data_IF_181653688354
#
_entry.id   IF_181653688354
#
_cell.length_a   1.000
_cell.length_b   1.000
_cell.length_c   1.000
_cell.angle_alpha   90.00
_cell.angle_beta   90.00
_cell.angle_gamma   90.00
#
_symmetry.space_group_name_H-M   'P 1'
#
loop_
_entity.id
_entity.type
_entity.pdbx_description
1 polymer ?
#
# COMPACT_ATOMS: atom_id res chain seq x y z
N UNK A 1 -58.76 -1.35 111.25
CA UNK A 1 -58.84 -0.59 111.15
C UNK A 1 -58.35 -0.56 108.95
N UNK A 2 -59.60 -0.91 108.47
CA UNK A 2 -60.21 0.23 107.93
C UNK A 2 -59.50 0.78 106.38
N UNK A 3 -60.35 -0.04 105.41
CA UNK A 3 -60.43 0.62 104.21
C UNK A 3 -59.57 1.34 102.94
N UNK A 4 -59.51 0.46 102.02
CA UNK A 4 -59.35 0.96 100.32
C UNK A 4 -59.84 2.11 100.00
N UNK A 5 -59.06 3.08 99.33
CA UNK A 5 -59.29 2.48 97.88
C UNK A 5 -57.92 2.58 97.13
N UNK A 6 -57.96 1.62 95.72
CA UNK A 6 -57.42 1.78 94.10
C UNK A 6 -57.23 3.32 94.26
N UNK A 7 -56.19 3.15 93.12
CA UNK A 7 -56.51 4.23 92.20
C UNK A 7 -55.56 3.41 90.96
N UNK A 8 -55.71 2.93 89.59
CA UNK A 8 -55.20 2.50 88.39
C UNK A 8 -54.39 3.63 88.01
N UNK A 9 -53.06 4.00 87.50
CA UNK A 9 -52.55 4.85 86.30
C UNK A 9 -51.56 4.17 85.75
N UNK A 10 -52.26 3.54 84.28
CA UNK A 10 -51.89 3.92 83.65
C UNK A 10 -50.87 3.77 82.64
N UNK A 11 -50.72 2.67 82.12
CA UNK A 11 -49.72 2.40 81.05
C UNK A 11 -49.81 3.20 79.86
N UNK A 12 -48.93 4.30 79.88
CA UNK A 12 -49.25 5.17 78.32
C UNK A 12 -48.57 4.25 77.44
N UNK A 13 -49.47 3.89 76.17
CA UNK A 13 -49.51 3.69 74.84
C UNK A 13 -48.44 3.89 74.26
N UNK A 14 -47.16 3.59 73.90
CA UNK A 14 -46.89 3.99 72.89
C UNK A 14 -47.33 4.09 72.17
N UNK A 15 -47.81 4.84 71.07
CA UNK A 15 -48.06 4.96 69.46
C UNK A 15 -47.76 4.21 69.13
N UNK A 16 -47.75 3.54 68.23
CA UNK A 16 -47.08 3.10 67.22
C UNK A 16 -46.68 3.88 65.73
N UNK A 17 -45.66 4.68 65.62
CA UNK A 17 -45.27 5.20 64.57
C UNK A 17 -46.27 5.04 63.67
N UNK A 18 -46.91 6.28 63.18
CA UNK A 18 -47.77 6.59 62.47
C UNK A 18 -47.44 5.98 61.16
N UNK A 19 -48.01 5.23 59.80
CA UNK A 19 -47.79 4.29 59.30
C UNK A 19 -46.69 5.22 58.06
N UNK A 20 -47.79 6.46 58.13
CA UNK A 20 -46.53 7.97 57.32
C UNK A 20 -45.18 8.08 57.79
N UNK A 21 -45.14 8.51 58.67
CA UNK A 21 -44.34 7.77 59.10
C UNK A 21 -42.71 7.30 58.56
N UNK A 22 -43.02 5.95 58.80
CA UNK A 22 -42.18 4.86 58.20
C UNK A 22 -42.39 5.43 56.86
N UNK A 23 -43.85 5.09 55.98
CA UNK A 23 -43.42 5.78 54.56
C UNK A 23 -42.53 7.22 54.44
N UNK A 24 -42.75 8.14 54.95
CA UNK A 24 -41.77 9.15 54.93
C UNK A 24 -40.52 9.12 55.24
N UNK A 25 -40.08 8.27 55.64
CA UNK A 25 -38.41 7.60 56.21
C UNK A 25 -37.80 6.63 55.13
N UNK A 26 -39.17 5.85 54.81
CA UNK A 26 -38.74 5.18 53.32
C UNK A 26 -38.48 5.62 52.26
N UNK A 27 -39.67 6.99 52.24
CA UNK A 27 -39.56 8.03 50.79
C UNK A 27 -38.39 8.24 50.70
N UNK A 28 -37.45 9.40 51.84
CA UNK A 28 -36.67 9.87 52.29
C UNK A 28 -35.35 9.26 51.56
N UNK A 29 -35.17 7.37 52.17
CA UNK A 29 -34.43 7.35 51.79
C UNK A 29 -34.50 6.66 50.19
N UNK A 30 -35.52 6.81 49.54
CA UNK A 30 -35.48 6.08 47.93
C UNK A 30 -35.15 7.74 47.66
N UNK A 31 -35.45 8.78 48.09
CA UNK A 31 -35.49 9.99 47.11
C UNK A 31 -34.07 10.70 47.72
N UNK A 32 -33.59 9.96 48.20
CA UNK A 32 -31.80 10.37 48.49
C UNK A 32 -31.16 9.81 46.88
N UNK A 33 -30.67 10.58 46.42
CA UNK A 33 -30.02 10.08 45.28
C UNK A 33 -28.83 9.18 45.53
N UNK A 34 -28.61 7.92 45.01
CA UNK A 34 -27.70 6.72 46.08
C UNK A 34 -26.44 7.46 45.46
N UNK A 35 -25.82 7.77 46.96
CA UNK A 35 -24.28 8.35 47.17
C UNK A 35 -23.83 6.80 48.19
N UNK A 36 -23.83 5.69 47.53
CA UNK A 36 -23.25 4.85 47.79
C UNK A 36 -22.19 4.41 46.94
N UNK A 37 -21.16 4.61 47.44
CA UNK A 37 -19.20 4.40 46.47
C UNK A 37 -18.54 5.55 46.57
N UNK A 38 -18.71 6.62 46.94
CA UNK A 38 -17.49 7.76 47.45
C UNK A 38 -16.21 7.25 47.51
N UNK A 39 -15.25 7.05 46.60
CA UNK A 39 -13.79 6.59 47.10
C UNK A 39 -13.69 5.59 46.90
N UNK A 40 -14.47 4.19 46.45
CA UNK A 40 -13.69 3.19 45.64
C UNK A 40 -13.11 3.25 44.01
N UNK A 41 -13.76 4.49 43.96
CA UNK A 41 -13.04 4.65 42.20
C UNK A 41 -14.58 4.03 41.32
N UNK A 42 -14.45 4.37 39.89
CA UNK A 42 -15.29 3.75 38.84
C UNK A 42 -13.95 2.54 38.36
N UNK A 43 -14.46 1.94 37.86
CA UNK A 43 -13.71 0.75 36.57
C UNK A 43 -12.90 1.56 35.76
N UNK A 44 -11.49 0.68 36.08
CA UNK A 44 -10.39 1.41 35.24
C UNK A 44 -11.03 1.12 33.85
N UNK A 45 -10.63 2.21 32.39
CA UNK A 45 -11.04 2.11 31.12
C UNK A 45 -9.72 2.04 30.63
N UNK A 46 -9.46 1.09 29.39
CA UNK A 46 -8.29 1.10 28.70
C UNK A 46 -8.36 1.09 27.29
N UNK A 47 -7.76 2.26 26.67
CA UNK A 47 -8.04 2.67 25.57
C UNK A 47 -6.56 2.13 24.49
N UNK A 48 -6.93 2.20 23.51
CA UNK A 48 -4.90 1.94 22.34
C UNK A 48 -5.56 3.10 21.68
N UNK A 49 -3.94 3.88 22.48
CA UNK A 49 -3.22 5.23 21.72
C UNK A 49 -2.93 5.33 20.14
N UNK A 50 -1.72 4.07 20.12
CA UNK A 50 -1.76 3.66 18.72
C UNK A 50 -0.07 2.96 18.82
N UNK A 51 0.75 3.03 18.29
CA UNK A 51 2.52 2.88 17.96
C UNK A 51 3.41 3.44 18.29
N UNK A 52 3.64 3.07 19.50
CA UNK A 52 5.33 4.06 20.06
C UNK A 52 6.76 3.39 20.31
N UNK A 53 7.88 3.74 20.13
CA UNK A 53 8.74 2.98 20.11
C UNK A 53 8.79 1.30 19.82
N UNK A 54 8.45 1.00 18.48
CA UNK A 54 8.35 -0.11 18.24
C UNK A 54 7.22 -1.46 19.04
N UNK A 55 6.69 -0.71 19.78
CA UNK A 55 6.00 -1.11 20.58
C UNK A 55 4.41 -0.37 20.65
N UNK A 56 3.11 -0.87 21.55
CA UNK A 56 1.92 0.04 21.15
C UNK A 56 1.47 0.13 22.74
N UNK A 57 1.02 1.32 23.13
CA UNK A 57 1.08 2.59 23.74
C UNK A 57 -0.69 2.40 24.09
N UNK A 58 -0.76 1.58 25.05
CA UNK A 58 -2.21 1.74 26.39
C UNK A 58 -2.29 2.93 27.11
N UNK A 59 -3.60 3.21 26.96
CA UNK A 59 -4.05 4.36 28.00
C UNK A 59 -4.70 3.93 28.83
N UNK A 60 -4.41 4.06 30.33
CA UNK A 60 -5.98 4.32 31.28
C UNK A 60 -6.52 4.94 31.94
N UNK A 61 -7.94 4.89 32.36
CA UNK A 61 -8.58 6.19 33.09
C UNK A 61 -9.20 5.67 33.94
N UNK A 62 -9.20 5.96 34.96
CA UNK A 62 -9.90 5.94 36.14
C UNK A 62 -10.19 6.90 37.26
N UNK A 63 -11.71 7.31 37.85
CA UNK A 63 -11.65 8.47 38.65
C UNK A 63 -12.39 8.24 40.01
N UNK A 64 -12.88 9.29 40.67
CA UNK A 64 -13.96 8.76 41.92
C UNK A 64 -13.01 7.74 42.86
N UNK A 65 -11.56 7.80 43.14
CA UNK A 65 -10.64 6.95 44.00
C UNK A 65 -10.82 8.45 45.11
N UNK A 66 -10.58 7.61 46.70
CA UNK A 66 -9.94 8.47 47.81
C UNK A 66 -9.87 7.61 48.39
N UNK A 67 -8.28 7.43 49.34
CA UNK A 67 -7.62 8.53 48.72
C UNK A 67 -6.60 8.52 47.75
N UNK A 68 -5.28 9.11 47.63
CA UNK A 68 -4.37 8.78 46.06
C UNK A 68 -4.45 7.46 45.82
N UNK A 69 -4.83 6.83 45.04
CA UNK A 69 -4.71 5.30 44.56
C UNK A 69 -3.41 5.20 44.23
N UNK A 70 -2.86 4.08 44.07
CA UNK A 70 -1.77 3.39 43.37
C UNK A 70 -1.69 2.67 42.00
N UNK A 71 -1.07 3.34 41.71
CA UNK A 71 -1.19 2.51 40.02
C UNK A 71 -0.27 1.74 39.62
N UNK A 72 -0.34 0.40 39.11
CA UNK A 72 1.18 -0.68 38.31
C UNK A 72 0.48 -1.38 37.65
N UNK A 73 1.04 -1.17 36.56
CA UNK A 73 1.42 -1.87 35.04
C UNK A 73 2.11 -3.31 35.02
N UNK A 74 1.36 -4.60 34.72
CA UNK A 74 2.60 -5.61 34.74
C UNK A 74 2.65 -6.17 33.53
N UNK A 75 3.15 -7.31 32.69
CA UNK A 75 3.17 -7.89 31.96
C UNK A 75 2.69 -9.04 31.65
N UNK A 76 2.51 -10.03 30.98
CA UNK A 76 2.28 -11.44 31.12
C UNK A 76 2.87 -12.06 32.15
N UNK A 77 3.87 -11.85 32.04
CA UNK A 77 5.06 -12.51 33.44
C UNK A 77 4.77 -11.97 35.00
N UNK A 78 3.91 -10.65 35.01
CA UNK A 78 3.80 -10.41 36.22
C UNK A 78 4.85 -9.46 36.68
N UNK A 79 5.73 -9.51 35.61
CA UNK A 79 6.88 -7.99 36.19
C UNK A 79 6.35 -6.80 35.82
N UNK A 80 6.76 -5.71 36.70
CA UNK A 80 6.16 -4.33 36.76
C UNK A 80 6.61 -3.64 35.62
N UNK A 81 5.43 -3.10 34.71
CA UNK A 81 6.18 -2.07 33.36
C UNK A 81 6.01 -1.00 34.05
N UNK A 82 7.32 0.08 33.51
CA UNK A 82 6.91 1.30 33.90
C UNK A 82 6.15 2.21 33.24
N UNK A 83 5.30 3.27 33.71
CA UNK A 83 4.57 3.89 33.01
C UNK A 83 5.11 4.92 32.29
N UNK A 84 4.70 5.40 31.27
CA UNK A 84 5.31 6.02 30.08
C UNK A 84 4.65 7.38 30.80
N UNK A 85 3.51 7.47 31.21
CA UNK A 85 2.80 8.48 31.83
C UNK A 85 2.24 8.31 32.95
N UNK A 86 2.05 9.05 33.72
CA UNK A 86 0.94 9.14 35.20
C UNK A 86 0.46 10.49 35.77
N UNK A 87 -0.34 10.82 35.62
CA UNK A 87 -1.01 11.41 36.11
C UNK A 87 -2.33 11.92 37.28
N UNK A 88 -2.34 11.93 38.38
CA UNK A 88 -3.15 12.29 39.15
C UNK A 88 -3.68 13.36 39.46
N UNK A 89 -4.80 13.72 39.18
CA UNK A 89 -5.39 15.12 39.26
C UNK A 89 -6.29 15.17 40.59
N UNK A 90 -6.62 15.64 41.68
CA UNK A 90 -7.82 15.70 42.78
C UNK A 90 -8.45 16.95 42.14
N UNK A 91 -10.22 16.19 41.76
CA UNK A 91 -11.52 17.22 42.04
C UNK A 91 -11.54 18.40 42.78
N UNK A 92 -12.95 18.85 42.78
CA UNK A 92 -13.06 19.68 43.69
C UNK A 92 -14.08 19.17 44.82
N UNK A 93 -14.40 18.17 44.65
CA UNK A 93 -14.78 16.81 45.93
C UNK A 93 -14.10 16.44 46.62
N UNK A 94 -12.85 16.23 46.14
CA UNK A 94 -11.64 15.92 46.77
C UNK A 94 -11.24 14.18 46.28
N UNK A 95 -11.94 14.12 45.59
CA UNK A 95 -11.71 12.49 44.65
C UNK A 95 -10.68 12.62 44.06
N UNK A 96 -9.83 11.64 43.48
CA UNK A 96 -8.44 11.38 42.57
C UNK A 96 -8.82 10.88 41.29
N UNK A 97 -8.56 11.55 40.49
CA UNK A 97 -8.69 10.56 39.30
C UNK A 97 -7.10 10.21 38.69
N UNK A 98 -6.46 9.30 38.29
CA UNK A 98 -5.56 8.63 37.20
C UNK A 98 -6.11 8.31 35.96
N UNK A 99 -4.89 8.79 34.90
CA UNK A 99 -4.45 8.83 34.09
C UNK A 99 -2.94 8.33 33.38
N UNK A 100 -3.10 7.00 33.25
CA UNK A 100 -1.41 6.22 32.86
C UNK A 100 -1.69 6.12 30.94
N UNK A 101 -0.17 6.05 31.13
CA UNK A 101 0.08 5.00 29.53
C UNK A 101 1.17 4.17 30.11
N UNK A 102 0.95 3.04 28.97
CA UNK A 102 2.45 2.33 29.07
C UNK A 102 2.44 1.63 27.49
N UNK A 103 3.83 1.77 27.50
CA UNK A 103 3.87 1.15 25.62
C UNK A 103 4.49 -0.31 26.17
N UNK A 104 4.00 -0.78 25.55
CA UNK A 104 4.24 -2.76 25.59
C UNK A 104 5.08 -3.23 24.32
N UNK A 105 6.27 -3.40 24.39
CA UNK A 105 6.63 -4.10 23.35
C UNK A 105 6.58 -5.68 22.79
N UNK A 106 6.53 -6.11 21.72
CA UNK A 106 6.08 -7.30 21.11
C UNK A 106 6.60 -8.85 21.61
N UNK A 107 6.10 -9.98 21.80
CA UNK A 107 6.32 -11.01 22.08
C UNK A 107 5.02 -12.32 22.41
N UNK A 108 5.07 -13.02 21.62
CA UNK A 108 4.25 -13.69 21.41
C UNK A 108 2.55 -13.93 22.53
N UNK A 109 1.60 -13.62 22.41
CA UNK A 109 0.62 -13.39 23.16
C UNK A 109 1.23 -12.28 24.66
N UNK A 110 1.16 -11.72 24.28
CA UNK A 110 1.53 -10.52 25.21
C UNK A 110 0.65 -10.62 26.30
N UNK A 111 -0.05 -10.47 27.36
CA UNK A 111 -1.08 -10.36 28.15
C UNK A 111 -0.58 -8.65 29.12
N UNK A 112 -1.09 -7.81 29.11
CA UNK A 112 -0.74 -7.01 30.33
C UNK A 112 -1.92 -6.23 31.30
N UNK A 113 -1.69 -7.03 32.60
CA UNK A 113 -2.52 -6.23 33.43
C UNK A 113 -2.27 -5.28 34.06
N UNK A 114 -3.69 -4.37 34.53
CA UNK A 114 -3.82 -3.02 34.93
C UNK A 114 -4.25 -3.23 36.30
N UNK A 115 -3.73 -2.98 37.11
CA UNK A 115 -4.17 -2.76 38.90
C UNK A 115 -4.16 -1.57 39.33
N UNK A 116 -5.19 -1.08 40.02
CA UNK A 116 -5.28 0.15 40.74
C UNK A 116 -4.96 -0.67 42.48
N UNK A 117 -4.93 -0.26 43.45
CA UNK A 117 -5.14 -0.39 44.33
C UNK A 117 -5.51 0.97 45.88
N UNK A 118 -6.03 0.85 46.12
CA UNK A 118 -6.67 1.61 47.64
C UNK A 118 -5.79 1.04 48.82
N UNK A 119 -5.43 2.19 49.10
CA UNK A 119 -4.20 1.79 50.09
C UNK A 119 -4.61 1.49 51.54
N UNK A 120 -6.14 1.99 51.88
CA UNK A 120 -6.94 2.16 52.99
C UNK A 120 -7.92 1.38 52.95
N UNK A 121 -8.67 0.70 52.06
CA UNK A 121 -9.72 -0.32 51.44
C UNK A 121 -9.25 -1.29 51.59
N UNK A 122 -7.26 -1.18 51.06
CA UNK A 122 -7.21 -2.86 50.81
C UNK A 122 -7.87 -3.67 49.35
N UNK A 123 -8.38 -3.08 48.73
CA UNK A 123 -9.77 -3.00 47.56
C UNK A 123 -8.60 -2.74 46.25
N UNK A 124 -8.16 -3.95 45.64
CA UNK A 124 -7.53 -3.46 44.11
C UNK A 124 -8.49 -3.78 42.90
N UNK A 125 -8.59 -3.11 42.23
CA UNK A 125 -9.16 -3.23 40.90
C UNK A 125 -8.07 -3.86 39.89
N UNK A 126 -8.41 -4.72 39.18
CA UNK A 126 -7.51 -5.63 38.27
C UNK A 126 -8.32 -5.16 36.58
N UNK A 127 -7.61 -4.81 35.96
CA UNK A 127 -8.17 -4.78 34.24
C UNK A 127 -6.96 -5.96 33.63
N UNK A 128 -7.42 -6.85 32.92
CA UNK A 128 -6.40 -7.48 31.94
C UNK A 128 -7.12 -7.28 30.49
N UNK A 129 -5.91 -7.08 29.72
CA UNK A 129 -5.91 -6.80 28.56
C UNK A 129 -5.26 -7.90 27.45
N UNK A 130 -5.78 -8.52 26.63
CA UNK A 130 -5.18 -9.46 26.14
C UNK A 130 -4.45 -8.65 24.52
N UNK A 131 -3.72 -8.31 23.77
CA UNK A 131 -2.94 -7.77 22.81
C UNK A 131 -2.63 -9.42 22.06
N UNK A 132 -3.74 -9.27 21.09
CA UNK A 132 -3.36 -10.03 19.96
C UNK A 132 -2.11 -9.48 18.85
N UNK A 133 -1.51 -10.73 18.86
CA UNK A 133 -0.05 -10.42 17.99
C UNK A 133 -0.24 -9.69 16.79
N UNK A 134 -0.99 -9.83 16.12
CA UNK A 134 -1.33 -9.00 14.82
C UNK A 134 -1.18 -7.73 15.16
N UNK A 135 -1.80 -7.15 15.93
CA UNK A 135 -1.70 -5.71 16.61
C UNK A 135 0.05 -5.42 16.52
N UNK A 136 0.82 -5.99 17.15
CA UNK A 136 2.11 -5.94 17.53
C UNK A 136 2.98 -5.74 16.19
N UNK A 137 3.70 -4.06 15.67
CA UNK A 137 4.38 -3.96 14.70
C UNK A 137 5.56 -5.27 14.62
N UNK A 138 5.13 -6.56 14.44
CA UNK A 138 6.92 -7.46 14.31
C UNK A 138 7.16 -6.77 13.22
N UNK A 139 8.72 -7.12 13.87
CA UNK A 139 9.36 -6.71 12.44
C UNK A 139 9.34 -8.45 12.20
N UNK A 140 8.06 -8.68 10.97
CA UNK A 140 8.15 -9.68 10.31
C UNK A 140 9.08 -10.29 9.53
N UNK A 141 9.21 -12.21 9.82
CA UNK A 141 10.66 -12.31 9.33
C UNK A 141 10.45 -12.62 8.25
N UNK A 142 9.44 -12.58 7.53
CA UNK A 142 9.23 -12.57 6.03
C UNK A 142 10.08 -11.35 5.23
N UNK A 143 10.26 -10.26 5.76
CA UNK A 143 10.48 -8.79 5.52
C UNK A 143 12.28 -9.20 5.10
N UNK A 144 12.85 -9.92 5.88
CA UNK A 144 14.18 -10.39 6.18
C UNK A 144 14.64 -11.67 4.99
N UNK A 145 13.47 -12.31 4.84
CA UNK A 145 13.42 -13.37 3.73
C UNK A 145 13.39 -12.83 2.55
N UNK A 146 13.14 -11.49 1.91
CA UNK A 146 13.00 -11.03 1.13
C UNK A 146 14.61 -10.27 0.78
N UNK A 147 15.43 -10.09 1.47
CA UNK A 147 16.82 -10.03 0.79
C UNK A 147 17.97 -10.96 0.76
N UNK A 148 17.66 -12.29 0.92
CA UNK A 148 18.37 -13.37 0.99
C UNK A 148 18.28 -14.29 -0.59
N UNK A 149 17.68 -13.78 -1.57
CA UNK A 149 17.41 -13.70 -3.12
C UNK A 149 17.07 -12.92 -4.13
N UNK A 150 18.32 -12.37 -4.69
CA UNK A 150 18.58 -13.02 -6.20
C UNK A 150 19.60 -12.50 -6.42
N UNK A 151 20.82 -13.60 -5.85
CA UNK A 151 21.95 -13.39 -6.19
C UNK A 151 22.39 -14.48 -7.64
N UNK A 152 21.00 -15.57 -7.86
CA UNK A 152 21.15 -16.60 -9.52
C UNK A 152 20.10 -16.10 -10.89
N UNK A 153 19.67 -15.06 -9.80
CA UNK A 153 18.39 -14.73 -11.21
C UNK A 153 19.02 -14.04 -12.44
N UNK A 154 19.98 -12.63 -12.03
CA UNK A 154 20.84 -11.98 -12.58
C UNK A 154 22.04 -12.75 -14.05
N UNK A 155 22.71 -13.76 -13.13
CA UNK A 155 23.68 -14.79 -13.98
C UNK A 155 22.71 -15.45 -15.37
N UNK A 156 21.18 -16.01 -14.35
CA UNK A 156 20.35 -16.70 -15.13
C UNK A 156 20.31 -15.91 -16.39
N UNK A 157 19.54 -14.94 -16.53
CA UNK A 157 18.83 -14.05 -17.74
C UNK A 157 20.10 -13.12 -18.64
N UNK A 158 21.25 -13.17 -17.79
CA UNK A 158 22.25 -12.87 -18.61
C UNK A 158 23.22 -14.39 -19.77
N UNK A 159 22.91 -15.47 -19.14
CA UNK A 159 23.37 -16.11 -20.15
C UNK A 159 21.90 -16.94 -20.85
N UNK A 160 20.93 -16.58 -20.90
CA UNK A 160 20.05 -16.94 -22.37
C UNK A 160 19.72 -15.33 -22.72
N UNK A 161 19.92 -14.21 -22.52
CA UNK A 161 19.92 -12.78 -23.71
C UNK A 161 21.02 -13.16 -23.86
N UNK A 162 22.42 -13.35 -23.93
CA UNK A 162 23.53 -13.10 -24.64
C UNK A 162 23.72 -14.05 -26.06
N UNK A 163 22.83 -15.31 -26.10
CA UNK A 163 23.10 -16.51 -27.30
C UNK A 163 21.92 -15.51 -28.20
N UNK A 164 21.02 -15.05 -27.73
CA UNK A 164 19.43 -14.39 -28.29
C UNK A 164 20.45 -13.34 -29.18
N UNK A 165 20.95 -12.31 -28.61
CA UNK A 165 21.45 -11.29 -28.99
C UNK A 165 22.63 -11.46 -29.81
N UNK A 166 23.27 -12.36 -29.92
CA UNK A 166 24.42 -12.45 -30.77
C UNK A 166 23.48 -13.30 -32.10
N UNK A 167 22.71 -14.21 -32.10
CA UNK A 167 22.18 -14.22 -33.12
C UNK A 167 21.27 -13.07 -33.99
N UNK A 168 20.75 -12.73 -33.29
CA UNK A 168 19.93 -11.01 -33.56
C UNK A 168 20.86 -10.50 -34.67
N UNK A 169 22.37 -10.07 -33.80
CA UNK A 169 23.03 -9.28 -34.97
C UNK A 169 23.81 -10.34 -35.45
N UNK A 170 23.83 -11.35 -35.69
CA UNK A 170 24.58 -12.41 -36.94
C UNK A 170 23.14 -12.28 -37.90
N UNK A 171 22.34 -12.40 -37.76
CA UNK A 171 21.10 -12.51 -38.53
C UNK A 171 20.84 -11.13 -39.65
N UNK A 172 21.04 -9.98 -38.59
CA UNK A 172 21.59 -8.00 -39.03
C UNK A 172 22.20 -7.96 -40.04
N UNK A 173 23.16 -8.45 -39.83
CA UNK A 173 24.72 -8.44 -40.34
C UNK A 173 24.79 -9.36 -41.77
N UNK A 174 24.14 -10.57 -41.80
CA UNK A 174 24.01 -11.21 -42.67
C UNK A 174 22.87 -10.30 -43.95
N UNK A 175 21.72 -9.80 -42.92
CA UNK A 175 20.22 -9.41 -44.00
C UNK A 175 21.19 -8.21 -44.61
N UNK A 176 21.64 -7.16 -44.38
CA UNK A 176 22.44 -6.09 -44.37
C UNK A 176 23.84 -6.51 -45.63
N UNK A 177 24.33 -7.45 -45.23
CA UNK A 177 25.34 -7.84 -46.81
C UNK A 177 24.29 -7.92 -47.84
N UNK A 178 23.19 -9.01 -48.12
CA UNK A 178 22.25 -9.14 -48.66
C UNK A 178 21.51 -8.20 -49.59
N UNK A 179 21.33 -7.09 -48.64
CA UNK A 179 20.42 -6.09 -49.23
C UNK A 179 21.72 -5.03 -49.72
N UNK A 180 23.08 -5.07 -49.64
CA UNK A 180 23.80 -4.61 -50.18
C UNK A 180 24.46 -4.68 -51.51
N UNK A 181 23.94 -6.32 -51.27
CA UNK A 181 24.56 -6.93 -53.05
C UNK A 181 22.91 -7.05 -53.86
N UNK A 182 22.28 -6.72 -53.36
CA UNK A 182 20.82 -6.91 -54.11
C UNK A 182 20.91 -5.33 -54.39
N UNK A 183 20.83 -4.21 -53.61
CA UNK A 183 21.16 -3.11 -54.34
C UNK A 183 22.36 -2.38 -55.00
N UNK A 184 23.49 -3.60 -54.80
CA UNK A 184 24.18 -3.14 -56.26
C UNK A 184 23.71 -3.77 -57.77
N UNK A 185 23.62 -4.61 -57.65
CA UNK A 185 22.76 -5.46 -58.99
C UNK A 185 21.48 -4.35 -59.43
N UNK A 186 20.88 -4.05 -58.82
CA UNK A 186 19.69 -3.07 -58.87
C UNK A 186 20.00 -1.97 -59.28
N UNK A 187 21.39 -1.32 -58.99
CA UNK A 187 21.87 -0.19 -59.42
C UNK A 187 22.34 -0.61 -61.32
N UNK A 188 22.92 -1.85 -61.40
CA UNK A 188 23.79 -2.27 -61.89
C UNK A 188 22.68 -2.29 -63.16
N UNK A 189 21.46 -3.47 -63.12
CA UNK A 189 20.18 -3.57 -63.68
C UNK A 189 19.86 -1.88 -64.22
N UNK A 190 19.73 -1.06 -63.39
CA UNK A 190 19.62 0.20 -63.39
C UNK A 190 20.15 1.12 -64.50
N UNK A 191 21.33 0.80 -64.25
CA UNK A 191 22.12 1.60 -65.38
C UNK A 191 22.54 0.97 -66.38
N UNK A 192 22.28 -0.07 -66.80
CA UNK A 192 22.03 -1.08 -67.95
C UNK A 192 20.62 -0.25 -68.94
N UNK A 193 19.71 -0.18 -68.12
CA UNK A 193 18.05 0.00 -68.50
C UNK A 193 18.29 1.40 -69.14
N UNK A 194 18.88 2.36 -68.31
CA UNK A 194 19.38 4.02 -68.59
C UNK A 194 19.96 4.29 -70.21
N UNK A 195 21.03 2.87 -69.74
CA UNK A 195 21.59 3.43 -71.46
C UNK A 195 20.63 2.43 -72.21
N UNK A 196 20.09 1.61 -72.50
CA UNK A 196 19.10 1.37 -73.59
C UNK A 196 18.13 2.09 -73.19
N UNK A 197 17.59 3.30 -72.31
CA UNK A 197 16.63 3.84 -73.07
C UNK A 197 17.38 5.69 -73.63
N UNK A 198 18.53 5.62 -73.25
CA UNK A 198 19.59 6.84 -74.10
C UNK A 198 19.90 6.02 -75.51
N UNK A 199 19.55 4.92 -75.69
CA UNK A 199 20.00 4.25 -77.00
C UNK A 199 18.80 4.71 -77.86
N UNK A 200 17.99 4.05 -77.39
CA UNK A 200 16.38 4.05 -77.59
C UNK A 200 16.08 5.38 -78.35
N UNK A 201 16.07 6.56 -77.52
CA UNK A 201 16.00 8.07 -77.17
C UNK A 201 16.94 8.13 -78.41
N UNK A 202 18.17 8.24 -78.28
CA UNK A 202 18.93 8.38 -79.71
C UNK A 202 18.61 8.15 -81.03
N UNK A 203 18.50 6.63 -81.14
CA UNK A 203 17.12 6.60 -82.44
C UNK A 203 16.09 6.71 -82.83
N UNK A 204 15.92 7.57 -81.88
CA UNK A 204 14.14 8.62 -81.80
C UNK A 204 14.35 9.46 -82.43
N UNK A 205 15.24 10.16 -81.94
CA UNK A 205 15.22 11.41 -82.58
C UNK A 205 16.47 11.66 -83.73
N UNK A 206 17.40 10.42 -84.21
CA UNK A 206 17.87 10.27 -85.70
C UNK A 206 16.86 10.32 -86.63
N UNK A 207 16.05 9.08 -86.58
CA UNK A 207 14.92 9.00 -87.38
C UNK A 207 13.95 9.83 -87.25
N UNK A 208 13.76 10.81 -86.36
CA UNK A 208 12.86 12.18 -86.57
C UNK A 208 13.79 13.23 -87.35
N UNK A 209 14.72 13.09 -87.52
CA UNK A 209 15.65 13.98 -87.85
C UNK A 209 15.78 13.95 -89.40
N UNK A 210 15.70 12.58 -89.86
CA UNK A 210 15.72 11.84 -91.20
C UNK A 210 14.42 12.47 -92.16
N UNK A 211 13.43 11.95 -90.99
CA UNK A 211 12.00 12.26 -91.56
C UNK A 211 11.94 13.90 -91.90
N UNK A 212 12.54 14.71 -91.06
CA UNK A 212 12.14 16.15 -91.25
C UNK A 212 12.96 16.75 -92.48
N UNK A 213 14.09 16.09 -92.49
CA UNK A 213 14.95 16.32 -93.47
C UNK A 213 14.39 16.17 -94.96
N UNK A 214 13.73 14.78 -95.46
CA UNK A 214 12.65 14.24 -96.40
C UNK A 214 11.61 15.41 -96.93
N UNK A 215 10.92 15.64 -94.97
CA UNK A 215 9.63 16.72 -95.03
C UNK A 215 10.00 18.19 -95.73
N UNK A 216 11.13 18.35 -95.57
CA UNK A 216 11.78 19.69 -95.78
C UNK A 216 12.70 19.69 -97.37
N UNK A 217 12.62 18.84 -98.18
CA UNK A 217 12.77 18.80 -99.27
C UNK A 217 11.49 18.25 -100.25
N UNK A 218 10.80 19.62 -100.68
CA UNK A 218 9.66 18.66 -101.37
C UNK A 218 9.82 18.32 -102.88
N UNK A 219 9.01 17.42 -103.36
CA UNK A 219 9.12 16.31 -104.15
C UNK A 219 9.16 17.58 -105.94
N UNK A 220 9.86 17.64 -106.15
CA UNK A 220 9.77 18.67 -107.55
C UNK A 220 11.43 19.43 -107.65
N UNK A 221 11.88 18.71 -107.98
CA UNK A 221 13.58 18.81 -108.99
C UNK A 221 14.29 17.25 -109.13
N UNK A 222 14.08 17.04 -110.63
CA UNK A 222 14.95 16.07 -110.58
C UNK A 222 16.47 16.51 -111.10
N UNK A 223 17.17 15.70 -111.26
CA UNK A 223 18.84 15.31 -112.08
C UNK A 223 18.87 13.90 -111.39
N UNK A 224 19.25 13.80 -112.84
CA UNK A 224 19.50 12.60 -113.14
C UNK A 224 20.90 11.39 -112.70
N UNK A 225 20.68 10.15 -112.89
CA UNK A 225 21.24 9.47 -113.40
C UNK A 225 22.74 9.46 -112.95
N UNK A 226 23.57 8.71 -112.04
CA UNK A 226 24.57 8.14 -112.38
C UNK A 226 24.22 6.30 -112.62
N UNK A 227 24.33 5.66 -113.83
CA UNK A 227 24.66 4.25 -114.01
C UNK A 227 25.69 3.32 -113.64
N UNK A 228 25.80 2.13 -113.71
CA UNK A 228 26.40 1.15 -113.68
C UNK A 228 26.88 0.86 -112.37
N UNK A 229 27.31 -0.29 -112.24
CA UNK A 229 27.51 -1.64 -113.00
C UNK A 229 27.44 -2.76 -111.56
N UNK A 230 26.28 -3.99 -111.71
CA UNK A 230 26.36 -5.77 -111.51
C UNK A 230 27.11 -6.02 -110.61
N UNK A 231 26.45 -6.91 -110.02
CA UNK A 231 27.34 -7.71 -109.14
C UNK A 231 27.87 -9.23 -109.70
N UNK A 232 28.29 -9.96 -108.98
CA UNK A 232 27.54 -11.48 -107.99
C UNK A 232 28.48 -11.94 -106.71
N UNK A 233 27.30 -12.18 -106.24
CA UNK A 233 27.66 -12.89 -105.00
C UNK A 233 28.81 -14.14 -105.73
N UNK A 234 29.85 -14.87 -104.49
CA UNK A 234 30.16 -16.46 -104.31
C UNK A 234 30.42 -16.77 -103.20
N UNK A 235 29.38 -17.72 -102.06
CA UNK A 235 29.58 -18.71 -101.56
C UNK A 235 30.42 -19.07 -100.63
N UNK A 236 30.41 -19.32 -99.59
CA UNK A 236 30.06 -20.55 -98.79
C UNK A 236 31.26 -21.59 -99.24
N UNK A 237 31.58 -22.61 -98.26
CA UNK A 237 31.97 -24.18 -98.38
C UNK A 237 33.71 -23.51 -97.53
N UNK A 238 34.22 -24.51 -96.77
CA UNK A 238 33.88 -25.82 -95.84
C UNK A 238 33.88 -25.66 -94.55
#
# INVERSE_FOLDING_TARGET
>A
MADFPVSLDSSQPVSPPSSLVFLTHLLLILLWPGELYSGLGLDPHISLEGYKEGGIQLRCSSSGWYPKPKAQWRDHQGQCLPPESEAIVQDAQGLFSLETSVVVRGGAHSNVSFSIQNPLLSQKKELVVQIADVFLPGTSPWKSAFLGAPAALPPLLAVLCAPALYLLRKRRRSEEKLKQQAARKLGQLTAELEKLQTELDWRRAEGQAECSILVSHPPGVGIQAASNSTPPQTTLSE
#
